data_IF_737480712724
#
_entry.id   IF_737480712724
#
_cell.length_a   1.000
_cell.length_b   1.000
_cell.length_c   1.000
_cell.angle_alpha   90.00
_cell.angle_beta   90.00
_cell.angle_gamma   90.00
#
_symmetry.space_group_name_H-M   'P 1'
#
loop_
_entity.id
_entity.type
_entity.pdbx_description
1 polymer ?
#
# COMPACT_ATOMS: atom_id res chain seq x y z
N UNK A 1 -18.73 -15.72 -11.25
CA UNK A 1 -18.12 -15.72 -12.15
C UNK A 1 -19.06 -16.96 -12.92
N UNK A 2 -19.32 -16.58 -13.93
CA UNK A 2 -20.72 -17.81 -14.61
C UNK A 2 -19.76 -18.99 -15.48
N UNK A 3 -20.00 -20.42 -15.65
CA UNK A 3 -19.77 -21.49 -16.65
C UNK A 3 -21.31 -21.60 -17.15
N UNK A 4 -20.93 -21.41 -19.12
CA UNK A 4 -22.32 -21.72 -19.40
C UNK A 4 -23.34 -20.97 -18.89
N UNK A 5 -23.39 -19.75 -18.37
CA UNK A 5 -24.59 -18.47 -18.35
C UNK A 5 -24.78 -19.31 -16.81
N UNK A 6 -24.03 -20.55 -16.27
CA UNK A 6 -24.87 -20.52 -14.43
C UNK A 6 -24.17 -19.94 -13.54
N UNK A 7 -24.47 -19.57 -12.24
CA UNK A 7 -23.08 -19.43 -11.39
C UNK A 7 -22.18 -20.69 -11.12
N UNK A 8 -21.10 -20.82 -10.86
CA UNK A 8 -20.00 -21.52 -10.67
C UNK A 8 -20.06 -21.74 -9.31
N UNK A 9 -20.06 -23.20 -8.80
CA UNK A 9 -19.63 -23.35 -7.07
C UNK A 9 -17.93 -23.51 -6.94
N UNK A 10 -17.74 -23.17 -5.45
CA UNK A 10 -16.29 -23.17 -5.11
C UNK A 10 -15.56 -24.48 -5.55
N UNK A 11 -14.86 -24.71 -6.08
CA UNK A 11 -13.90 -25.90 -6.47
C UNK A 11 -14.56 -26.22 -8.09
N UNK A 12 -15.41 -25.66 -8.72
CA UNK A 12 -15.66 -26.25 -10.10
C UNK A 12 -14.27 -26.28 -11.26
N UNK A 13 -14.37 -27.13 -11.98
CA UNK A 13 -13.31 -27.62 -12.63
C UNK A 13 -13.76 -27.39 -14.32
N UNK A 14 -12.78 -26.35 -15.11
CA UNK A 14 -13.81 -25.87 -16.49
C UNK A 14 -13.28 -27.18 -17.35
N UNK A 15 -13.77 -27.90 -18.29
CA UNK A 15 -13.63 -28.53 -19.40
C UNK A 15 -13.12 -27.63 -20.60
N UNK A 16 -12.98 -28.62 -21.65
CA UNK A 16 -12.60 -28.05 -22.90
C UNK A 16 -14.06 -28.29 -23.37
N UNK A 17 -14.31 -26.73 -23.93
CA UNK A 17 -15.77 -26.05 -24.48
C UNK A 17 -16.38 -25.53 -23.53
N UNK A 18 -16.25 -25.07 -22.17
CA UNK A 18 -17.17 -24.47 -21.21
C UNK A 18 -16.51 -22.79 -21.58
N UNK A 19 -18.11 -22.14 -21.41
CA UNK A 19 -17.94 -21.25 -21.54
C UNK A 19 -17.74 -20.21 -20.26
N UNK A 20 -16.55 -19.54 -20.26
CA UNK A 20 -16.83 -18.75 -19.00
C UNK A 20 -17.18 -17.48 -18.86
N UNK A 21 -18.08 -17.04 -18.26
CA UNK A 21 -18.20 -15.23 -18.12
C UNK A 21 -17.52 -15.23 -16.83
N UNK A 22 -16.93 -13.70 -16.79
CA UNK A 22 -16.35 -13.28 -15.78
C UNK A 22 -16.66 -11.95 -15.86
N UNK A 23 -17.54 -11.05 -14.92
CA UNK A 23 -17.62 -9.38 -14.68
C UNK A 23 -16.49 -9.35 -14.51
N UNK A 24 -15.84 -8.41 -15.10
CA UNK A 24 -14.88 -7.25 -14.78
C UNK A 24 -15.67 -6.35 -14.09
N UNK A 25 -15.55 -6.58 -12.85
CA UNK A 25 -16.03 -4.99 -12.12
C UNK A 25 -14.58 -4.14 -12.23
N UNK A 26 -15.18 -2.99 -12.83
CA UNK A 26 -13.97 -2.11 -12.76
C UNK A 26 -13.54 -1.68 -11.41
N UNK A 27 -12.59 -1.93 -11.17
CA UNK A 27 -11.85 -1.83 -9.88
C UNK A 27 -12.58 -0.33 -9.36
N UNK A 28 -13.39 0.25 -8.66
CA UNK A 28 -13.90 1.06 -8.32
C UNK A 28 -12.45 1.64 -7.63
N UNK A 29 -12.04 3.13 -8.09
CA UNK A 29 -10.61 3.56 -8.08
C UNK A 29 -10.18 3.29 -6.19
N UNK A 30 -9.75 2.44 -5.98
CA UNK A 30 -9.08 2.09 -4.42
C UNK A 30 -8.21 3.22 -4.29
N UNK A 31 -9.21 4.72 -4.04
CA UNK A 31 -8.49 5.77 -2.83
C UNK A 31 -8.90 5.38 -2.21
N UNK A 32 -8.50 5.25 -1.41
CA UNK A 32 -8.99 5.46 0.34
C UNK A 32 -9.99 6.84 0.63
N UNK A 33 -10.79 7.01 1.40
CA UNK A 33 -11.60 7.82 1.37
C UNK A 33 -11.00 9.04 1.37
N UNK A 34 -10.25 10.39 1.48
CA UNK A 34 -9.92 11.22 1.48
C UNK A 34 -9.92 11.66 2.90
N UNK A 35 -9.14 12.00 4.01
CA UNK A 35 -9.46 12.26 5.62
C UNK A 35 -8.46 13.60 5.80
N UNK A 36 -8.54 14.91 5.97
CA UNK A 36 -7.39 15.69 6.25
C UNK A 36 -6.87 15.31 7.73
N UNK A 37 -5.72 14.52 7.74
CA UNK A 37 -4.72 14.35 8.40
C UNK A 37 -3.67 14.85 8.15
N UNK A 38 -3.06 15.74 9.41
CA UNK A 38 -1.71 16.56 9.07
C UNK A 38 -0.54 15.27 8.58
N UNK A 39 -0.01 15.16 7.41
CA UNK A 39 1.46 14.44 7.05
C UNK A 39 2.80 15.29 7.75
N UNK A 40 3.44 15.05 8.00
CA UNK A 40 4.58 15.12 8.59
C UNK A 40 5.76 14.71 7.09
N UNK A 41 5.95 16.09 6.07
CA UNK A 41 6.71 15.38 4.95
C UNK A 41 7.67 15.83 4.87
N UNK A 42 8.56 14.59 4.79
CA UNK A 42 9.92 15.29 4.30
C UNK A 42 10.34 15.67 3.10
N UNK A 43 9.89 14.50 2.20
CA UNK A 43 10.29 14.73 0.99
C UNK A 43 8.94 14.67 0.11
N UNK A 44 8.95 15.93 -1.22
CA UNK A 44 7.84 15.57 -2.49
C UNK A 44 8.28 16.19 -3.43
N UNK A 45 7.80 14.74 -4.72
CA UNK A 45 8.27 15.34 -6.08
C UNK A 45 7.08 14.63 -6.94
N UNK A 46 7.56 15.14 -8.51
CA UNK A 46 6.53 14.46 -8.85
C UNK A 46 6.49 12.46 -9.00
N UNK A 47 7.43 11.65 -8.43
CA UNK A 47 7.43 10.90 -8.15
C UNK A 47 6.85 9.75 -7.56
N UNK A 48 7.64 10.62 -6.08
CA UNK A 48 7.44 10.01 -4.96
C UNK A 48 6.71 11.16 -3.83
N UNK A 49 6.69 10.55 -2.70
CA UNK A 49 6.48 11.47 -1.72
C UNK A 49 7.24 10.50 0.19
N UNK A 50 8.21 11.22 0.41
CA UNK A 50 8.63 10.60 1.80
C UNK A 50 7.79 11.08 2.98
N UNK A 51 7.26 10.16 3.98
CA UNK A 51 6.59 11.02 5.63
C UNK A 51 7.53 10.40 5.85
N UNK A 52 7.19 10.80 7.70
CA UNK A 52 7.59 10.40 8.86
C UNK A 52 5.91 10.16 9.25
N UNK A 53 5.64 8.67 9.25
CA UNK A 53 5.01 8.18 10.07
C UNK A 53 4.68 8.37 11.29
N UNK A 54 3.98 9.17 11.85
CA UNK A 54 3.65 8.89 13.58
C UNK A 54 3.45 7.65 14.16
N UNK A 55 3.36 7.26 15.16
CA UNK A 55 3.08 6.55 16.07
C UNK A 55 1.39 5.95 15.96
N UNK A 56 1.11 5.05 16.17
CA UNK A 56 -0.41 4.88 16.79
C UNK A 56 -1.30 5.64 15.33
N UNK A 57 -0.76 5.80 13.88
CA UNK A 57 -1.30 5.88 12.37
C UNK A 57 -0.56 5.03 12.05
N UNK A 58 -2.06 4.10 11.31
CA UNK A 58 -2.29 3.35 10.43
C UNK A 58 -1.80 3.15 8.99
N UNK A 59 -0.71 2.14 8.02
CA UNK A 59 -0.46 2.39 7.53
C UNK A 59 -1.35 2.67 6.35
N UNK A 60 -2.29 1.33 6.27
CA UNK A 60 -3.53 1.05 5.10
C UNK A 60 -4.67 0.83 5.57
N UNK A 61 -5.86 1.11 5.26
CA UNK A 61 -6.94 0.20 6.22
C UNK A 61 -6.90 -1.29 5.97
N UNK A 62 -7.31 -1.55 7.32
CA UNK A 62 -6.92 -2.84 7.26
C UNK A 62 -9.05 -3.80 7.33
N UNK A 63 -9.26 -4.76 7.87
CA UNK A 63 -10.77 -5.25 7.95
C UNK A 63 -11.30 -4.69 8.77
N UNK A 64 -10.94 -4.25 10.05
CA UNK A 64 -11.47 -4.03 11.06
C UNK A 64 -11.54 -2.16 11.35
N UNK A 65 -10.96 -1.36 11.04
CA UNK A 65 -10.27 0.06 10.72
C UNK A 65 -9.88 0.20 9.01
N UNK A 66 -11.46 1.32 8.57
CA UNK A 66 -11.35 1.55 7.17
C UNK A 66 -10.76 3.19 6.84
N UNK A 67 -10.66 3.76 7.84
CA UNK A 67 -10.53 5.35 8.02
C UNK A 67 -9.40 5.66 8.81
N UNK A 68 -8.61 6.72 8.94
CA UNK A 68 -7.86 7.26 9.62
C UNK A 68 -6.75 6.61 9.61
N UNK A 69 -6.05 6.64 8.26
CA UNK A 69 -5.19 6.05 8.22
C UNK A 69 -4.22 7.04 7.09
N UNK A 70 -2.73 6.19 7.26
CA UNK A 70 -1.92 6.98 6.19
C UNK A 70 -2.28 7.07 4.84
N UNK A 71 -3.15 6.36 4.26
CA UNK A 71 -3.78 6.24 2.87
C UNK A 71 -5.03 6.98 2.29
N UNK A 72 -5.51 7.21 4.31
CA UNK A 72 -6.71 8.18 3.86
C UNK A 72 -6.00 9.79 3.73
N UNK A 73 -4.97 10.05 4.43
CA UNK A 73 -4.40 11.43 4.62
C UNK A 73 -3.17 11.73 3.61
N UNK A 74 -2.88 10.98 2.79
CA UNK A 74 -2.49 10.51 1.32
C UNK A 74 -3.38 10.94 0.31
N UNK A 75 -4.57 10.42 0.51
CA UNK A 75 -5.70 10.51 -0.49
C UNK A 75 -6.32 12.16 -0.40
N UNK A 76 -6.16 12.56 0.43
CA UNK A 76 -6.17 13.70 0.60
C UNK A 76 -5.45 14.57 0.27
N UNK A 77 -4.31 14.95 0.13
CA UNK A 77 -3.11 15.24 0.25
C UNK A 77 -3.34 15.38 -1.34
N UNK A 78 -3.25 14.49 -2.05
CA UNK A 78 -3.42 14.21 -3.55
C UNK A 78 -4.22 15.09 -4.16
N UNK A 79 -5.45 14.96 -3.60
CA UNK A 79 -6.85 15.63 -4.08
C UNK A 79 -6.50 16.77 -3.95
N UNK A 80 -6.00 17.49 -2.96
CA UNK A 80 -5.73 18.94 -2.35
C UNK A 80 -4.70 19.79 -3.22
N UNK A 81 -3.64 18.75 -4.06
CA UNK A 81 -2.91 19.28 -4.86
C UNK A 81 -2.82 18.83 -6.26
N UNK A 82 -3.77 17.91 -7.01
CA UNK A 82 -3.31 17.47 -8.28
C UNK A 82 -4.66 17.68 -8.65
N UNK A 83 -6.08 17.54 -8.10
CA UNK A 83 -7.29 17.23 -7.94
C UNK A 83 -7.33 15.95 -8.95
N UNK A 84 -6.78 15.16 -8.78
CA UNK A 84 -6.41 14.20 -9.51
C UNK A 84 -6.63 12.79 -8.09
N UNK A 85 -7.53 11.96 -8.08
CA UNK A 85 -7.42 10.88 -7.52
C UNK A 85 -5.64 10.04 -7.83
N UNK A 86 -5.33 10.28 -7.00
CA UNK A 86 -3.96 9.10 -7.04
C UNK A 86 -3.49 8.35 -6.18
N UNK A 87 -3.83 6.94 -6.44
CA UNK A 87 -3.72 5.96 -6.02
C UNK A 87 -2.42 5.76 -5.45
N UNK A 88 -2.07 5.80 -3.50
CA UNK A 88 -1.00 5.71 -3.41
C UNK A 88 -0.37 4.68 -3.45
N UNK A 89 0.97 4.46 -4.32
CA UNK A 89 2.19 3.21 -4.45
C UNK A 89 2.67 2.55 -2.90
N UNK A 90 2.06 1.58 -1.93
CA UNK A 90 2.89 1.81 -1.08
C UNK A 90 3.56 0.23 -1.22
N UNK A 91 4.46 0.71 -1.29
CA UNK A 91 6.17 -0.45 -1.42
C UNK A 91 6.47 -1.49 -0.43
N UNK A 92 5.95 -0.48 0.67
CA UNK A 92 6.54 -0.88 2.34
C UNK A 92 5.73 -0.92 2.98
N UNK A 93 6.09 -1.35 4.34
CA UNK A 93 5.02 -0.78 5.52
C UNK A 93 5.61 -0.25 7.04
N UNK A 94 4.77 0.55 7.86
CA UNK A 94 5.43 0.52 9.30
C UNK A 94 4.30 0.06 9.79
N UNK A 95 3.99 -0.82 10.84
CA UNK A 95 3.12 -0.59 11.91
C UNK A 95 2.49 0.16 12.46
N UNK A 96 1.41 0.02 13.19
CA UNK A 96 0.56 1.00 13.80
C UNK A 96 1.50 1.98 15.00
N UNK A 97 2.35 1.02 16.09
CA UNK A 97 3.04 1.27 17.07
C UNK A 97 4.46 1.39 16.52
N UNK A 98 4.78 1.82 15.15
CA UNK A 98 5.92 1.93 14.70
C UNK A 98 6.05 3.66 13.78
N UNK A 99 7.04 4.47 14.73
CA UNK A 99 7.42 5.68 13.87
C UNK A 99 8.37 5.55 12.80
N UNK A 100 8.01 6.86 11.95
CA UNK A 100 9.89 6.86 10.31
C UNK A 100 9.65 6.58 9.58
N UNK A 101 10.48 7.10 8.59
CA UNK A 101 10.10 7.24 6.91
C UNK A 101 9.44 6.45 6.57
N UNK A 102 8.14 6.45 5.88
CA UNK A 102 8.14 5.05 4.87
C UNK A 102 8.27 6.53 3.46
N UNK A 103 8.49 5.54 2.28
CA UNK A 103 8.15 6.26 0.74
C UNK A 103 7.21 5.49 0.56
N UNK A 104 6.32 6.22 -0.47
CA UNK A 104 5.44 5.96 -1.16
C UNK A 104 5.69 6.38 -2.90
N UNK A 105 5.17 5.74 -3.55
CA UNK A 105 5.49 6.43 -4.84
C UNK A 105 4.28 6.49 -5.60
N UNK A 106 4.56 8.09 -6.52
CA UNK A 106 3.25 8.58 -6.87
C UNK A 106 2.70 8.39 -7.90
N UNK A 107 3.85 7.52 -8.94
CA UNK A 107 3.95 6.85 -10.15
C UNK A 107 4.14 5.47 -10.60
N UNK A 108 3.48 5.00 -11.54
CA UNK A 108 3.48 3.59 -12.07
C UNK A 108 4.94 3.31 -12.04
N UNK A 109 5.66 3.82 -12.59
CA UNK A 109 7.33 3.93 -12.97
C UNK A 109 8.22 4.30 -11.58
N UNK A 110 7.49 5.01 -10.20
CA UNK A 110 8.52 4.99 -9.39
C UNK A 110 8.38 3.59 -8.45
N UNK A 111 7.09 3.09 -8.57
CA UNK A 111 6.53 2.20 -7.50
C UNK A 111 7.19 0.62 -7.98
N UNK A 112 7.14 0.60 -9.55
CA UNK A 112 8.03 -0.57 -9.99
C UNK A 112 9.81 -0.69 -9.66
N UNK A 113 10.03 0.77 -10.01
CA UNK A 113 11.73 0.67 -9.33
C UNK A 113 11.89 0.95 -7.82
N UNK A 114 10.99 1.38 -6.94
CA UNK A 114 11.33 1.16 -5.53
C UNK A 114 10.97 -0.47 -5.11
N UNK A 115 9.76 -0.89 -5.18
CA UNK A 115 9.49 -2.45 -5.37
C UNK A 115 10.80 -3.29 -5.71
N UNK A 116 11.28 -2.58 -6.78
CA UNK A 116 12.60 -3.89 -6.89
C UNK A 116 13.65 -3.64 -6.00
N UNK A 117 13.89 -2.48 -5.91
CA UNK A 117 15.20 -1.97 -4.75
C UNK A 117 14.85 -2.99 -3.09
N UNK A 118 13.48 -2.81 -2.85
CA UNK A 118 13.27 -3.24 -1.59
C UNK A 118 13.20 -4.97 -1.81
N UNK A 119 12.81 -5.16 -2.49
CA UNK A 119 12.92 -6.77 -2.96
C UNK A 119 14.66 -6.98 -3.03
N UNK A 120 15.57 -5.93 -3.38
CA UNK A 120 16.75 -6.54 -3.79
C UNK A 120 17.61 -5.72 -2.60
N UNK A 121 16.73 -5.84 -1.50
CA UNK A 121 17.39 -5.40 -0.43
C UNK A 121 18.64 -3.93 -0.55
N UNK A 122 18.12 -3.43 -1.80
CA UNK A 122 18.86 -1.90 -1.69
C UNK A 122 18.70 -0.74 -1.11
N UNK A 123 17.71 -0.81 -0.29
CA UNK A 123 17.09 0.06 0.58
C UNK A 123 17.56 -0.30 2.19
N UNK A 124 17.90 0.49 2.72
CA UNK A 124 18.34 0.78 4.20
C UNK A 124 17.41 1.07 5.58
N UNK A 125 17.41 0.41 5.92
CA UNK A 125 15.90 0.46 7.35
C UNK A 125 17.04 1.51 8.21
N UNK A 126 16.17 2.25 8.56
CA UNK A 126 16.68 3.28 10.33
C UNK A 126 16.85 2.30 11.56
N UNK A 127 17.68 2.57 11.99
CA UNK A 127 18.01 1.75 13.33
C UNK A 127 16.90 1.85 14.54
N UNK A 128 17.11 1.21 14.86
CA UNK A 128 16.09 0.55 16.10
C UNK A 128 16.43 0.44 17.33
N UNK A 129 15.93 1.27 18.33
CA UNK A 129 16.45 1.12 19.68
C UNK A 129 15.35 -0.01 20.55
N UNK A 130 16.30 -1.17 21.11
CA UNK A 130 15.52 -2.09 21.93
C UNK A 130 15.45 -2.37 23.42
N UNK A 131 14.75 -2.85 24.07
CA UNK A 131 14.83 -3.03 25.31
C UNK A 131 15.66 -4.56 25.64
N UNK A 132 16.42 -4.50 26.78
CA UNK A 132 17.02 -6.26 26.30
C UNK A 132 18.54 -6.66 25.75
N UNK A 133 18.68 -7.47 25.99
CA UNK A 133 20.13 -7.85 25.33
C UNK A 133 20.13 -8.47 24.37
N UNK A 134 20.60 -8.02 22.95
CA UNK A 134 20.32 -8.37 21.38
C UNK A 134 22.05 -9.11 21.25
N UNK A 135 21.71 -11.01 21.53
CA UNK A 135 22.67 -11.29 20.94
C UNK A 135 22.78 -11.28 19.46
N UNK A 136 24.20 -11.07 18.85
CA UNK A 136 24.98 -10.97 17.35
C UNK A 136 24.55 -12.46 17.04
N UNK A 137 23.56 -12.12 16.00
CA UNK A 137 22.88 -13.58 14.45
C UNK A 137 23.78 -13.58 14.04
N UNK A 138 24.91 -14.85 14.12
CA UNK A 138 25.98 -15.14 13.31
C UNK A 138 25.20 -14.99 12.00
N UNK A 139 26.10 -14.10 11.03
CA UNK A 139 25.57 -14.25 9.29
C UNK A 139 25.04 -15.19 8.72
N UNK A 140 24.00 -15.18 8.21
CA UNK A 140 23.66 -16.75 6.92
C UNK A 140 24.16 -16.23 5.86
#
# INVERSE_FOLDING_TARGET
MLVNGNRATKGFKPQKGDRITVGMFSADKSAATPENIPLDILFEDEHLIVVNKPVGLLTHPSHREKSGTLTNALAFHFWETSREPIRPGLVHRLDRNTSGVIVIAKTLKAHRTLSKHFRERKVRASPAIVSGVVEKMQAR
#
